data_IF_039245097737
#
_entry.id   IF_039245097737
#
_cell.length_a   1.000
_cell.length_b   1.000
_cell.length_c   1.000
_cell.angle_alpha   90.00
_cell.angle_beta   90.00
_cell.angle_gamma   90.00
#
_symmetry.space_group_name_H-M   'P 1'
#
loop_
_entity.id
_entity.type
_entity.pdbx_description
1 polymer ?
#
# COMPACT_ATOMS: atom_id res chain seq x y z
N UNK A 1 5.58 18.10 -31.15
CA UNK A 1 5.93 16.22 -30.36
C UNK A 1 5.31 16.45 -28.75
N UNK A 2 4.92 15.16 -28.80
CA UNK A 2 4.41 15.00 -27.64
C UNK A 2 5.56 14.91 -26.61
N UNK A 3 5.48 15.34 -25.34
CA UNK A 3 6.32 15.24 -24.30
C UNK A 3 6.52 14.31 -23.56
N UNK A 4 7.75 13.04 -23.88
CA UNK A 4 7.91 11.65 -23.42
C UNK A 4 8.75 12.15 -22.07
N UNK A 5 8.14 10.91 -21.39
CA UNK A 5 8.78 11.05 -19.73
C UNK A 5 8.79 9.09 -19.77
N UNK A 6 10.32 9.22 -19.27
CA UNK A 6 10.61 7.88 -18.88
C UNK A 6 10.82 7.90 -17.02
N UNK A 7 10.14 6.73 -16.80
CA UNK A 7 10.20 5.75 -15.31
C UNK A 7 11.34 5.76 -15.07
N UNK A 8 12.40 5.80 -14.29
CA UNK A 8 13.51 5.33 -14.11
C UNK A 8 13.88 3.80 -13.06
N UNK A 9 12.15 4.15 -11.83
CA UNK A 9 12.19 3.24 -10.90
C UNK A 9 10.73 3.33 -10.17
N UNK A 10 10.62 2.76 -9.72
CA UNK A 10 9.22 2.35 -8.43
C UNK A 10 9.93 1.66 -7.51
N UNK A 11 8.87 1.60 -6.46
CA UNK A 11 9.01 0.93 -4.89
C UNK A 11 7.62 1.21 -4.16
N UNK A 12 7.08 0.68 -3.74
CA UNK A 12 6.00 0.70 -2.79
C UNK A 12 6.21 -0.14 -1.69
N UNK A 13 5.34 1.15 -0.32
CA UNK A 13 5.48 0.83 0.82
C UNK A 13 4.08 0.58 1.47
N UNK A 14 3.29 -0.48 1.48
CA UNK A 14 2.06 -0.55 1.74
C UNK A 14 1.47 -1.51 2.87
N UNK A 15 0.56 -1.76 3.49
CA UNK A 15 -0.02 -2.33 4.30
C UNK A 15 0.10 -3.91 3.97
N UNK A 16 -0.11 -4.61 2.93
CA UNK A 16 -0.38 -5.32 2.37
C UNK A 16 0.66 -5.65 1.51
N UNK A 17 2.13 -4.71 1.36
CA UNK A 17 3.20 -5.54 0.79
C UNK A 17 4.43 -3.98 0.94
N UNK A 18 5.59 -4.73 0.92
CA UNK A 18 6.86 -3.60 0.87
C UNK A 18 7.46 -4.50 -0.06
N UNK A 19 8.04 -3.28 -1.25
CA UNK A 19 8.67 -3.96 -2.35
C UNK A 19 7.39 -4.31 -3.52
N UNK A 20 7.92 -4.24 -5.05
CA UNK A 20 7.04 -4.52 -5.92
C UNK A 20 6.62 -5.58 -5.89
N UNK A 21 7.19 -6.79 -5.74
CA UNK A 21 6.78 -7.96 -5.76
C UNK A 21 5.40 -8.72 -4.62
N UNK A 22 5.95 -8.06 -3.44
CA UNK A 22 5.17 -8.25 -2.49
C UNK A 22 3.76 -7.60 -2.61
N UNK A 23 3.85 -6.32 -3.18
CA UNK A 23 2.45 -5.64 -3.44
C UNK A 23 1.73 -5.93 -4.53
N UNK A 24 2.47 -6.54 -5.87
CA UNK A 24 2.15 -7.03 -6.73
C UNK A 24 1.41 -8.68 -6.71
N UNK A 25 1.74 -9.60 -6.01
CA UNK A 25 1.04 -10.92 -5.71
C UNK A 25 -0.08 -10.51 -4.37
N UNK A 26 0.24 -9.56 -3.47
CA UNK A 26 -1.38 -8.83 -3.01
C UNK A 26 -2.48 -8.46 -3.68
N UNK A 27 -2.30 -7.46 -4.59
CA UNK A 27 -3.04 -7.08 -5.71
C UNK A 27 -3.60 -7.97 -6.60
N UNK A 28 -2.90 -8.90 -7.01
CA UNK A 28 -3.71 -10.50 -7.83
C UNK A 28 -4.49 -10.79 -7.08
N UNK A 29 -4.08 -11.25 -5.57
CA UNK A 29 -4.57 -12.37 -5.10
C UNK A 29 -5.74 -11.87 -4.27
N UNK A 30 -6.04 -10.21 -4.58
CA UNK A 30 -7.22 -9.19 -4.04
C UNK A 30 -6.91 -9.47 -2.46
N UNK A 31 -5.97 -9.58 -1.72
CA UNK A 31 -5.55 -9.36 -0.27
C UNK A 31 -5.45 -7.98 0.56
N UNK A 32 -6.62 -7.46 1.00
CA UNK A 32 -6.53 -6.67 1.86
C UNK A 32 -5.42 -6.34 2.72
N UNK A 33 -5.05 -5.15 2.99
CA UNK A 33 -4.17 -4.38 4.08
C UNK A 33 -5.00 -3.94 5.01
N UNK A 34 -6.17 -3.71 5.30
CA UNK A 34 -7.00 -3.07 6.18
C UNK A 34 -6.59 -3.95 7.48
N UNK A 35 -6.26 -3.19 8.64
CA UNK A 35 -6.13 -4.78 10.01
C UNK A 35 -6.62 -3.82 10.97
N UNK A 36 -7.31 -4.24 12.25
CA UNK A 36 -7.76 -3.55 13.30
C UNK A 36 -6.02 -2.74 14.09
N UNK A 37 -6.11 -1.82 14.35
CA UNK A 37 -4.89 -1.23 14.99
C UNK A 37 -5.26 -0.69 16.21
N UNK A 38 -5.61 -1.45 17.76
CA UNK A 38 -5.86 -1.64 18.62
C UNK A 38 -5.17 0.01 19.44
N UNK A 39 -4.58 0.43 18.91
CA UNK A 39 -3.66 1.77 19.47
C UNK A 39 -4.60 3.35 19.37
N UNK A 40 -5.24 3.12 17.80
CA UNK A 40 -6.09 3.84 17.21
C UNK A 40 -7.39 4.00 18.07
N UNK A 41 -8.21 3.00 18.37
CA UNK A 41 -9.49 2.77 19.20
C UNK A 41 -8.85 3.70 20.75
N UNK A 42 -7.48 3.07 21.38
CA UNK A 42 -7.05 3.75 22.50
C UNK A 42 -6.99 4.82 23.10
N UNK A 43 -6.67 5.69 21.67
CA UNK A 43 -6.50 7.13 21.06
C UNK A 43 -7.82 7.44 20.94
N UNK A 44 -8.96 7.21 20.71
CA UNK A 44 -10.67 7.45 20.77
C UNK A 44 -10.46 8.14 19.05
N UNK A 45 -9.70 7.72 18.30
CA UNK A 45 -9.50 8.00 16.97
C UNK A 45 -11.14 7.37 16.06
N UNK A 46 -11.55 8.43 14.99
CA UNK A 46 -12.89 7.67 14.18
C UNK A 46 -12.70 7.03 13.65
N UNK A 47 -11.22 6.88 13.04
CA UNK A 47 -11.29 5.66 12.82
C UNK A 47 -10.43 4.59 12.85
N UNK A 48 -10.80 3.39 13.25
CA UNK A 48 -10.72 2.30 13.95
C UNK A 48 -10.70 1.54 13.18
#
# INVERSE_FOLDING_TARGET
MSERVVITGMGVCAPNGIGLEAFGKAMDTGQSGIRFIPELKALEFGCQ
#
